data_IF_410105967727
#
_entry.id   IF_410105967727
#
_cell.length_a   1.000
_cell.length_b   1.000
_cell.length_c   1.000
_cell.angle_alpha   90.00
_cell.angle_beta   90.00
_cell.angle_gamma   90.00
#
_symmetry.space_group_name_H-M   'P 1'
#
loop_
_entity.id
_entity.type
_entity.pdbx_description
1 polymer ?
#
# COMPACT_ATOMS: atom_id res chain seq x y z
N UNK A 1 -92.19 -29.29 59.81
CA UNK A 1 -90.75 -28.94 60.33
C UNK A 1 -89.50 -29.66 59.76
N UNK A 2 -89.30 -30.62 59.27
CA UNK A 2 -88.10 -31.51 58.56
C UNK A 2 -88.24 -31.36 57.11
N UNK A 3 -88.86 -31.00 56.51
CA UNK A 3 -89.28 -30.58 54.83
C UNK A 3 -87.90 -29.03 55.53
N UNK A 4 -88.32 -27.99 55.72
CA UNK A 4 -87.95 -26.76 56.25
C UNK A 4 -86.45 -26.69 56.37
N UNK A 5 -86.16 -27.35 57.33
CA UNK A 5 -84.58 -27.95 58.11
C UNK A 5 -83.92 -28.46 56.75
N UNK A 6 -84.20 -29.24 56.13
CA UNK A 6 -83.85 -30.17 54.87
C UNK A 6 -83.48 -29.14 53.35
N UNK A 7 -84.59 -28.22 53.28
CA UNK A 7 -84.41 -27.33 52.40
C UNK A 7 -83.20 -26.17 52.71
N UNK A 8 -83.09 -25.88 54.54
CA UNK A 8 -82.12 -25.27 54.90
C UNK A 8 -80.88 -25.59 54.84
N UNK A 9 -80.62 -26.98 54.97
CA UNK A 9 -79.34 -27.59 54.87
C UNK A 9 -78.87 -27.65 52.95
N UNK A 10 -79.58 -28.29 52.24
CA UNK A 10 -79.17 -27.58 50.87
C UNK A 10 -78.79 -26.42 50.40
N UNK A 11 -79.56 -25.25 50.84
CA UNK A 11 -79.06 -24.09 50.33
C UNK A 11 -77.86 -23.59 50.85
N UNK A 12 -77.65 -24.22 52.00
CA UNK A 12 -76.51 -23.77 52.52
C UNK A 12 -75.00 -24.51 51.66
N UNK A 13 -75.41 -26.00 51.50
CA UNK A 13 -74.64 -26.55 50.83
C UNK A 13 -74.43 -25.66 49.47
N UNK A 14 -75.17 -25.49 48.72
CA UNK A 14 -75.51 -24.78 47.45
C UNK A 14 -74.29 -23.68 47.96
N UNK A 15 -74.50 -22.66 48.61
CA UNK A 15 -74.07 -21.42 49.02
C UNK A 15 -72.95 -21.32 49.15
N UNK A 16 -72.24 -22.83 49.73
CA UNK A 16 -70.45 -22.75 49.92
C UNK A 16 -70.23 -23.94 48.85
N UNK A 17 -70.85 -24.36 48.06
CA UNK A 17 -70.62 -24.76 46.49
C UNK A 17 -70.35 -23.40 45.53
N UNK A 18 -70.93 -22.42 45.44
CA UNK A 18 -71.01 -21.29 45.01
C UNK A 18 -69.71 -20.57 44.74
N UNK A 19 -69.83 -20.35 46.56
CA UNK A 19 -68.75 -19.52 47.64
C UNK A 19 -67.13 -19.92 46.80
N UNK A 20 -66.66 -21.41 47.27
CA UNK A 20 -65.57 -22.01 46.66
C UNK A 20 -65.57 -21.74 45.29
N UNK A 21 -66.86 -21.90 44.43
CA UNK A 21 -66.29 -22.30 42.78
C UNK A 21 -65.88 -20.52 43.14
N UNK A 22 -66.42 -19.30 43.68
CA UNK A 22 -66.13 -18.20 43.20
C UNK A 22 -64.94 -17.50 43.60
N UNK A 23 -64.28 -18.63 44.94
CA UNK A 23 -62.61 -18.44 45.15
C UNK A 23 -61.92 -18.67 44.63
N UNK A 24 -62.13 -20.25 43.53
CA UNK A 24 -61.66 -20.64 42.99
C UNK A 24 -61.01 -19.99 41.28
N UNK A 25 -62.39 -19.43 41.25
CA UNK A 25 -62.41 -18.75 39.73
C UNK A 25 -61.60 -17.08 40.04
N UNK A 26 -62.03 -16.56 41.16
CA UNK A 26 -61.13 -15.46 41.18
C UNK A 26 -59.57 -15.59 41.57
N UNK A 27 -59.01 -16.30 41.98
CA UNK A 27 -57.76 -17.18 42.34
C UNK A 27 -56.97 -17.58 40.48
N UNK A 28 -58.08 -18.17 39.80
CA UNK A 28 -57.28 -18.32 38.73
C UNK A 28 -57.41 -16.98 37.63
N UNK A 29 -58.51 -16.14 38.23
CA UNK A 29 -58.17 -14.62 37.24
C UNK A 29 -56.73 -13.92 37.71
N UNK A 30 -56.84 -13.97 39.12
CA UNK A 30 -55.60 -12.76 39.29
C UNK A 30 -53.97 -13.69 38.91
N UNK A 31 -54.03 -15.39 38.80
CA UNK A 31 -52.78 -15.57 38.33
C UNK A 31 -52.89 -15.08 36.88
N UNK A 32 -53.65 -15.61 35.79
CA UNK A 32 -54.01 -14.86 34.56
C UNK A 32 -53.76 -13.54 34.72
N UNK A 33 -54.20 -13.01 35.13
CA UNK A 33 -53.94 -11.30 35.21
C UNK A 33 -52.09 -11.07 35.42
N UNK A 34 -51.47 -11.54 36.79
CA UNK A 34 -50.09 -11.46 36.46
C UNK A 34 -49.85 -12.47 35.70
N UNK A 35 -49.95 -13.31 34.80
CA UNK A 35 -49.15 -13.87 33.44
C UNK A 35 -49.47 -12.79 32.42
N UNK A 36 -50.47 -12.03 32.60
CA UNK A 36 -50.22 -11.32 31.11
C UNK A 36 -49.52 -9.99 31.64
N UNK A 37 -49.61 -9.40 33.02
CA UNK A 37 -48.98 -8.16 33.09
C UNK A 37 -47.06 -8.50 32.91
N UNK A 38 -46.50 -9.84 33.23
CA UNK A 38 -45.52 -10.41 33.10
C UNK A 38 -45.31 -10.35 31.26
N UNK A 39 -46.26 -11.23 30.82
CA UNK A 39 -45.83 -10.99 29.15
C UNK A 39 -45.65 -10.02 28.94
N UNK A 40 -46.98 -8.62 29.37
CA UNK A 40 -46.86 -7.37 28.03
C UNK A 40 -45.44 -6.39 28.71
N UNK A 41 -44.66 -7.05 29.70
CA UNK A 41 -43.49 -6.23 30.12
C UNK A 41 -42.42 -7.18 29.40
N UNK A 42 -42.21 -8.20 29.04
CA UNK A 42 -41.41 -9.05 27.97
C UNK A 42 -41.47 -8.68 26.95
N UNK A 43 -42.61 -8.27 26.25
CA UNK A 43 -43.16 -8.09 24.87
C UNK A 43 -42.63 -6.16 24.63
N UNK A 44 -42.93 -5.48 25.79
CA UNK A 44 -42.04 -4.18 25.74
C UNK A 44 -40.53 -4.04 25.65
N UNK A 45 -39.99 -5.40 26.21
CA UNK A 45 -38.61 -5.29 26.10
C UNK A 45 -37.88 -5.60 24.83
N UNK A 46 -38.61 -6.94 24.52
CA UNK A 46 -38.58 -7.17 23.14
C UNK A 46 -38.64 -5.99 21.86
N UNK A 47 -39.92 -5.45 22.23
CA UNK A 47 -39.79 -4.65 21.15
C UNK A 47 -38.55 -3.25 20.90
N UNK A 48 -38.41 -3.20 22.28
CA UNK A 48 -36.88 -1.96 22.62
C UNK A 48 -35.35 -2.33 22.66
N UNK A 49 -35.47 -4.08 22.62
CA UNK A 49 -34.42 -4.41 22.05
C UNK A 49 -34.22 -4.41 20.69
N UNK A 50 -35.10 -5.02 19.83
CA UNK A 50 -35.05 -5.04 18.59
C UNK A 50 -35.19 -3.82 17.67
N UNK A 51 -35.68 -2.69 18.29
CA UNK A 51 -35.44 -1.11 17.58
C UNK A 51 -33.74 -1.14 17.62
N UNK A 52 -33.28 -1.27 19.17
CA UNK A 52 -31.67 -1.10 19.31
C UNK A 52 -30.83 -2.16 17.91
N UNK A 53 -31.22 -3.45 17.64
CA UNK A 53 -30.71 -3.99 17.24
C UNK A 53 -30.56 -3.13 15.44
N UNK A 54 -32.03 -3.02 15.04
CA UNK A 54 -31.94 -2.27 13.60
C UNK A 54 -31.05 -1.47 13.84
N UNK A 55 -31.15 -0.20 14.74
CA UNK A 55 -29.96 1.19 14.99
C UNK A 55 -28.90 -0.01 14.93
N UNK A 56 -28.25 -0.84 15.33
CA UNK A 56 -26.74 -1.54 15.01
C UNK A 56 -26.69 -1.99 13.59
N UNK A 57 -27.66 -2.55 13.56
CA UNK A 57 -27.53 -2.98 11.95
C UNK A 57 -27.25 -2.16 10.23
N UNK A 58 -28.09 -1.02 10.90
CA UNK A 58 -27.77 0.35 9.96
C UNK A 58 -26.27 0.71 10.23
N UNK A 59 -26.18 1.13 11.18
CA UNK A 59 -25.04 1.78 11.24
C UNK A 59 -23.82 0.77 11.11
N UNK A 60 -23.63 -0.50 11.19
CA UNK A 60 -23.11 -1.83 10.81
C UNK A 60 -22.65 -1.56 9.18
N UNK A 61 -24.41 -1.53 8.75
CA UNK A 61 -24.34 -1.14 7.34
C UNK A 61 -23.26 -0.31 6.54
N UNK A 62 -23.55 1.10 7.59
CA UNK A 62 -22.83 2.23 6.80
C UNK A 62 -21.58 2.04 6.70
N UNK A 63 -20.67 1.46 8.13
CA UNK A 63 -19.63 1.54 7.90
C UNK A 63 -18.85 0.08 7.61
N UNK A 64 -19.72 -1.07 7.04
CA UNK A 64 -19.18 -1.79 5.87
C UNK A 64 -19.37 -0.94 4.58
N UNK A 65 -20.05 -0.41 4.37
CA UNK A 65 -20.02 0.27 2.71
C UNK A 65 -18.66 1.22 3.02
N UNK A 66 -18.49 2.17 3.98
CA UNK A 66 -16.96 3.30 3.78
C UNK A 66 -15.89 2.18 3.97
N UNK A 67 -15.80 1.03 4.52
CA UNK A 67 -14.74 -0.15 4.19
C UNK A 67 -14.81 -0.30 3.25
N UNK A 68 -15.99 -0.58 2.61
CA UNK A 68 -15.82 -0.79 1.18
C UNK A 68 -14.94 0.11 -0.03
N UNK A 69 -15.51 1.45 0.42
CA UNK A 69 -15.16 2.27 -0.08
C UNK A 69 -13.58 2.71 -0.18
N UNK A 70 -13.42 2.50 0.39
CA UNK A 70 -11.44 2.38 1.41
C UNK A 70 -10.99 1.54 0.29
N UNK A 71 -11.19 0.04 0.30
CA UNK A 71 -10.41 -1.08 0.00
C UNK A 71 -10.46 -0.28 -1.85
N UNK A 72 -11.84 -0.08 -2.69
CA UNK A 72 -11.60 0.19 -3.95
C UNK A 72 -10.84 0.74 -4.46
N UNK A 73 -10.76 2.15 -3.49
CA UNK A 73 -10.05 3.07 -3.82
C UNK A 73 -8.40 2.75 -3.50
N UNK A 74 -7.77 1.61 -2.50
CA UNK A 74 -6.58 1.61 -2.27
C UNK A 74 -6.42 0.22 -3.83
N UNK A 75 -7.26 -1.04 -3.96
CA UNK A 75 -7.03 -1.41 -5.27
C UNK A 75 -6.61 -0.93 -6.24
N UNK A 76 -7.73 0.20 -6.48
CA UNK A 76 -7.47 1.38 -7.74
C UNK A 76 -5.84 2.24 -7.92
N UNK A 77 -5.06 1.95 -6.88
CA UNK A 77 -3.85 2.03 -6.87
C UNK A 77 -2.50 1.19 -7.14
N UNK A 78 -2.90 -0.04 -7.15
CA UNK A 78 -2.17 -1.27 -7.73
C UNK A 78 -1.59 -1.43 -8.83
N UNK A 79 -2.80 -1.16 -9.97
CA UNK A 79 -2.03 -0.96 -11.78
C UNK A 79 -1.14 0.21 -11.69
N UNK A 80 -0.99 1.51 -11.37
CA UNK A 80 -0.34 2.14 -11.45
C UNK A 80 1.00 1.83 -11.00
N UNK A 81 1.02 1.23 -9.54
CA UNK A 81 2.23 0.78 -9.17
C UNK A 81 3.37 -0.69 -9.58
N UNK A 82 2.15 -1.20 -10.03
CA UNK A 82 2.88 -2.38 -11.12
C UNK A 82 3.26 -1.73 -11.99
N UNK A 83 2.68 -1.04 -12.51
CA UNK A 83 3.00 0.01 -14.38
C UNK A 83 4.16 0.85 -13.89
N UNK A 84 4.42 1.29 -12.60
CA UNK A 84 6.23 1.64 -12.15
C UNK A 84 7.06 0.39 -12.31
N UNK A 85 6.72 -0.66 -11.58
CA UNK A 85 7.52 -1.66 -11.11
C UNK A 85 7.99 -2.25 -12.62
N UNK A 86 7.35 -2.53 -13.57
CA UNK A 86 7.53 -2.53 -14.71
C UNK A 86 8.99 -2.05 -15.48
N UNK A 87 8.19 -0.30 -15.31
CA UNK A 87 9.14 0.50 -15.67
C UNK A 87 10.24 0.42 -14.80
N UNK A 88 10.73 0.19 -13.74
CA UNK A 88 11.98 0.39 -13.52
C UNK A 88 12.69 -1.41 -13.27
N UNK A 89 11.82 -2.25 -13.51
CA UNK A 89 13.12 -2.85 -13.79
C UNK A 89 13.51 -3.12 -15.14
N UNK A 90 12.74 -2.56 -16.33
CA UNK A 90 13.37 -2.53 -17.32
C UNK A 90 14.50 -1.20 -17.74
N UNK A 91 14.58 -0.48 -16.93
CA UNK A 91 15.08 0.56 -16.72
C UNK A 91 16.56 -0.03 -15.73
N UNK A 92 16.17 -1.23 -14.79
CA UNK A 92 17.09 -2.06 -14.32
C UNK A 92 18.30 -2.43 -15.48
N UNK A 93 17.45 -3.18 -16.54
CA UNK A 93 17.75 -3.74 -17.48
C UNK A 93 18.88 -3.17 -18.39
N UNK A 94 18.52 -2.01 -18.38
CA UNK A 94 19.34 -1.39 -19.52
C UNK A 94 20.20 -0.41 -18.96
N UNK A 95 20.37 -0.68 -17.59
CA UNK A 95 21.40 -0.73 -16.46
C UNK A 95 22.43 -1.57 -16.50
N UNK A 96 22.29 -2.56 -16.56
CA UNK A 96 22.77 -3.73 -16.63
C UNK A 96 23.87 -3.66 -18.02
N UNK A 97 23.00 -3.80 -18.85
CA UNK A 97 23.19 -3.80 -20.13
C UNK A 97 24.31 -2.98 -20.64
N UNK A 98 24.41 -1.74 -20.30
CA UNK A 98 24.90 -0.18 -20.51
C UNK A 98 26.26 -1.00 -19.83
N UNK A 99 26.31 -1.41 -18.22
CA UNK A 99 27.79 -1.90 -17.24
C UNK A 99 28.09 -2.49 -18.13
N UNK A 100 27.59 -3.75 -18.56
CA UNK A 100 28.18 -4.70 -19.47
C UNK A 100 28.95 -4.46 -20.66
N UNK A 101 28.56 -3.64 -21.36
CA UNK A 101 29.17 -3.40 -22.41
C UNK A 101 30.09 -1.86 -22.59
N UNK A 102 29.86 -1.05 -21.27
CA UNK A 102 31.01 0.13 -21.24
C UNK A 102 32.68 -0.19 -21.07
N UNK A 103 32.64 -1.79 -20.25
CA UNK A 103 34.17 -2.07 -20.34
C UNK A 103 34.97 -2.21 -21.75
N UNK A 104 34.22 -3.25 -22.42
CA UNK A 104 34.32 -3.56 -24.12
C UNK A 104 34.89 -2.17 -24.80
N UNK A 105 33.50 -1.12 -24.71
CA UNK A 105 34.07 -0.30 -25.44
C UNK A 105 35.48 1.05 -25.04
N UNK A 106 35.44 1.03 -23.75
CA UNK A 106 36.62 1.50 -22.96
C UNK A 106 37.83 1.04 -23.73
N UNK A 107 37.91 -0.85 -23.75
CA UNK A 107 39.05 -1.24 -24.27
C UNK A 107 39.40 -0.98 -25.39
N UNK A 108 38.56 -1.02 -26.10
CA UNK A 108 38.85 -0.57 -27.62
C UNK A 108 39.20 0.81 -28.24
N UNK A 109 38.63 1.57 -27.37
CA UNK A 109 39.27 2.78 -27.19
C UNK A 109 40.51 2.90 -27.03
N UNK A 110 40.99 2.55 -25.45
CA UNK A 110 42.43 2.40 -25.22
C UNK A 110 43.48 1.51 -26.17
N UNK A 111 42.96 0.84 -26.86
CA UNK A 111 43.67 -0.01 -27.90
C UNK A 111 44.17 0.80 -28.98
N UNK A 112 43.14 1.46 -29.68
CA UNK A 112 42.55 2.48 -30.44
C UNK A 112 43.81 3.50 -30.15
N UNK A 113 43.83 4.36 -29.13
CA UNK A 113 45.12 5.40 -28.82
C UNK A 113 46.33 5.06 -28.96
N UNK A 114 46.74 3.40 -28.16
CA UNK A 114 48.20 3.15 -27.92
C UNK A 114 48.17 2.74 -29.54
N UNK A 115 47.82 2.41 -30.29
CA UNK A 115 48.24 2.34 -32.07
C UNK A 115 48.60 3.44 -32.12
N UNK A 116 47.93 4.45 -32.06
CA UNK A 116 47.91 5.73 -32.53
C UNK A 116 49.01 6.43 -31.89
N UNK A 117 48.94 6.29 -30.73
CA UNK A 117 50.55 6.54 -29.79
C UNK A 117 51.48 6.14 -30.60
N UNK A 118 51.84 4.85 -30.71
CA UNK A 118 52.95 4.06 -31.10
C UNK A 118 53.21 4.36 -32.92
N UNK A 119 52.59 4.76 -33.66
CA UNK A 119 52.35 5.46 -34.80
C UNK A 119 53.45 6.90 -35.06
N UNK A 120 52.81 7.32 -33.89
CA UNK A 120 53.07 8.80 -34.04
C UNK A 120 54.87 8.44 -32.92
N UNK A 121 55.21 7.76 -32.69
CA UNK A 121 56.15 7.41 -32.03
C UNK A 121 57.44 7.16 -33.08
N UNK A 122 56.89 6.04 -33.94
CA UNK A 122 57.78 5.41 -34.81
C UNK A 122 57.64 6.60 -35.83
N UNK A 123 57.07 7.21 -36.38
CA UNK A 123 57.55 8.19 -37.31
C UNK A 123 58.11 9.47 -36.69
N UNK A 124 58.08 10.14 -35.29
CA UNK A 124 59.14 10.68 -34.70
C UNK A 124 60.37 10.01 -34.92
N UNK A 125 60.74 8.43 -34.40
CA UNK A 125 62.39 8.32 -34.59
C UNK A 125 62.31 7.79 -36.20
N UNK A 126 61.63 8.02 -36.56
CA UNK A 126 61.95 7.85 -38.19
C UNK A 126 62.28 9.10 -38.61
N UNK A 127 61.86 10.43 -37.99
CA UNK A 127 62.57 11.48 -38.82
C UNK A 127 64.10 11.86 -37.74
N UNK A 128 63.77 11.39 -36.72
CA UNK A 128 65.53 11.20 -36.22
C UNK A 128 66.26 10.18 -36.79
N UNK A 129 66.22 9.68 -37.24
CA UNK A 129 67.16 8.91 -38.07
C UNK A 129 67.38 9.78 -39.30
N UNK A 130 66.67 10.30 -40.21
CA UNK A 130 67.14 10.91 -40.90
C UNK A 130 67.61 12.54 -40.88
N UNK A 131 67.80 12.85 -39.57
CA UNK A 131 68.40 13.97 -39.48
C UNK A 131 69.50 12.96 -38.81
N UNK A 132 69.86 11.84 -38.38
CA UNK A 132 71.14 11.36 -37.96
C UNK A 132 72.13 11.49 -39.05
N UNK A 133 71.23 10.60 -40.10
CA UNK A 133 72.06 10.21 -41.49
C UNK A 133 72.43 11.41 -42.24
N UNK A 134 71.70 12.65 -42.23
CA UNK A 134 72.07 13.67 -42.67
C UNK A 134 72.95 14.79 -41.82
N UNK A 135 72.85 14.68 -40.80
CA UNK A 135 74.33 14.88 -40.15
C UNK A 135 75.75 14.26 -40.29
N UNK A 136 75.55 13.40 -40.80
CA UNK A 136 76.86 12.68 -41.11
C UNK A 136 77.35 12.49 -42.40
N UNK A 137 76.49 13.08 -43.77
CA UNK A 137 76.95 13.61 -44.46
C UNK A 137 76.91 15.12 -45.01
N UNK A 138 77.49 15.85 -43.97
CA UNK A 138 77.42 17.09 -44.16
C UNK A 138 79.25 17.43 -43.23
N UNK A 139 79.68 16.47 -43.46
CA UNK A 139 81.04 16.52 -43.14
C UNK A 139 82.15 16.93 -44.21
N UNK A 140 81.47 17.09 -45.42
CA UNK A 140 82.21 17.16 -46.69
C UNK A 140 81.71 18.11 -47.59
N UNK A 141 82.92 19.38 -47.70
CA UNK A 141 82.34 20.04 -48.99
C UNK A 141 81.77 21.49 -49.04
N UNK A 142 82.81 22.42 -49.38
CA UNK A 142 82.37 23.69 -49.36
C UNK A 142 81.88 24.72 -50.21
N UNK A 143 80.79 25.98 -50.31
CA UNK A 143 80.58 26.87 -51.17
C UNK A 143 79.66 26.75 -52.48
N UNK A 144 78.87 27.50 -52.34
CA UNK A 144 78.67 28.41 -52.99
C UNK A 144 77.20 29.15 -52.93
N UNK A 145 77.50 30.84 -52.51
CA UNK A 145 76.46 31.74 -52.67
C UNK A 145 75.85 32.05 -53.65
N UNK A 146 75.03 32.90 -54.16
CA UNK A 146 73.68 33.28 -54.24
C UNK A 146 72.19 33.33 -55.63
N UNK A 147 71.43 33.45 -55.15
CA UNK A 147 70.45 34.24 -55.58
C UNK A 147 69.12 34.75 -54.95
N UNK A 148 68.83 36.38 -55.01
CA UNK A 148 67.62 36.43 -54.29
C UNK A 148 65.97 36.35 -55.57
N UNK A 149 65.15 36.37 -55.34
CA UNK A 149 64.04 37.72 -55.45
C UNK A 149 62.80 36.64 -55.75
N UNK A 150 61.49 37.66 -55.09
CA UNK A 150 60.74 37.69 -55.38
C UNK A 150 59.27 37.26 -54.16
N UNK A 151 59.04 38.20 -53.61
CA UNK A 151 57.42 38.82 -53.18
C UNK A 151 56.45 37.98 -53.18
N UNK A 152 55.69 37.55 -52.45
CA UNK A 152 54.32 37.48 -52.69
C UNK A 152 53.51 37.47 -51.18
N UNK A 153 52.84 38.42 -51.09
CA UNK A 153 51.49 38.86 -49.84
C UNK A 153 51.59 38.19 -48.52
N UNK A 154 51.48 38.79 -47.83
CA UNK A 154 50.52 37.99 -46.55
C UNK A 154 48.61 37.71 -46.87
N UNK A 155 48.54 36.23 -47.27
CA UNK A 155 47.10 36.26 -47.69
C UNK A 155 46.33 35.68 -46.57
N UNK A 156 46.05 36.26 -45.96
CA UNK A 156 44.51 35.20 -44.71
C UNK A 156 45.01 34.29 -43.50
N UNK A 157 45.32 35.05 -42.70
CA UNK A 157 44.99 34.54 -41.33
C UNK A 157 43.12 33.99 -41.30
N UNK A 158 43.39 32.58 -42.17
CA UNK A 158 41.99 32.04 -42.52
C UNK A 158 41.85 31.49 -40.98
N UNK A 159 41.15 32.40 -40.21
CA UNK A 159 39.77 32.06 -39.58
C UNK A 159 39.88 30.79 -38.20
N UNK A 160 40.28 30.23 -37.89
CA UNK A 160 39.58 29.00 -37.28
C UNK A 160 39.15 29.85 -36.14
N UNK A 161 37.76 30.16 -36.45
CA UNK A 161 36.59 30.78 -36.17
C UNK A 161 35.64 29.85 -35.96
N UNK A 162 35.42 28.75 -36.93
CA UNK A 162 34.76 28.36 -37.39
C UNK A 162 34.60 26.67 -36.15
N UNK A 163 35.87 26.36 -36.19
CA UNK A 163 35.55 24.92 -35.07
C UNK A 163 35.45 25.40 -33.76
N UNK A 164 36.53 26.29 -33.11
CA UNK A 164 36.10 26.61 -32.22
C UNK A 164 34.60 28.31 -31.79
N UNK A 165 33.62 28.49 -32.63
CA UNK A 165 32.34 28.76 -32.75
C UNK A 165 31.69 27.87 -32.76
N UNK A 166 31.58 26.46 -33.41
CA UNK A 166 31.27 25.42 -33.57
C UNK A 166 31.10 24.80 -32.16
N UNK A 167 31.83 24.44 -31.52
CA UNK A 167 32.43 24.04 -29.78
C UNK A 167 31.88 24.84 -28.86
N UNK A 168 32.06 26.19 -29.03
CA UNK A 168 31.31 26.87 -28.28
C UNK A 168 29.52 27.06 -28.04
N UNK A 169 29.40 27.06 -29.70
CA UNK A 169 27.96 26.79 -29.76
C UNK A 169 27.33 25.55 -29.38
N UNK A 170 27.79 24.33 -29.44
CA UNK A 170 27.75 23.03 -29.05
C UNK A 170 27.54 22.92 -27.33
N UNK A 171 28.50 23.71 -26.83
CA UNK A 171 28.40 23.29 -25.15
C UNK A 171 27.07 24.64 -24.64
N UNK A 172 27.20 25.48 -25.45
CA UNK A 172 25.92 26.67 -25.07
C UNK A 172 24.68 25.82 -25.36
N UNK A 173 24.48 24.77 -25.78
CA UNK A 173 23.12 24.33 -26.11
C UNK A 173 23.13 23.61 -25.49
N UNK A 174 24.35 22.64 -25.52
CA UNK A 174 24.15 21.46 -23.81
C UNK A 174 24.10 22.44 -22.63
N UNK A 175 24.58 23.02 -22.12
CA UNK A 175 24.63 23.89 -21.12
C UNK A 175 22.90 24.49 -20.91
N UNK A 176 22.25 25.02 -22.32
CA UNK A 176 20.59 25.79 -22.33
C UNK A 176 20.11 24.18 -22.15
N UNK A 177 20.31 23.40 -22.52
CA UNK A 177 19.74 21.91 -22.46
C UNK A 177 19.55 21.80 -20.95
N UNK A 178 20.73 21.44 -20.32
CA UNK A 178 20.77 20.93 -18.92
C UNK A 178 20.15 21.93 -17.69
N UNK A 179 20.03 23.21 -18.11
CA UNK A 179 19.10 24.74 -17.44
C UNK A 179 18.23 24.61 -17.64
N UNK A 180 17.91 23.80 -18.84
CA UNK A 180 15.93 23.68 -19.13
C UNK A 180 15.84 22.00 -18.73
N UNK A 181 16.21 21.30 -18.40
CA UNK A 181 16.21 20.51 -17.68
C UNK A 181 16.18 20.44 -15.55
N UNK A 182 16.79 21.55 -15.51
CA UNK A 182 16.88 21.83 -14.60
C UNK A 182 16.05 22.71 -13.90
N UNK A 183 15.52 23.42 -14.71
CA UNK A 183 13.92 24.40 -14.52
C UNK A 183 12.79 23.00 -14.83
N UNK A 184 12.64 22.58 -15.21
CA UNK A 184 11.42 21.40 -15.17
C UNK A 184 11.16 21.04 -13.66
N UNK A 185 12.67 20.10 -13.49
CA UNK A 185 12.83 19.45 -12.03
C UNK A 185 12.72 20.53 -11.17
N UNK A 186 12.73 21.50 -10.87
CA UNK A 186 12.63 22.95 -10.31
C UNK A 186 10.59 23.19 -10.18
N UNK A 187 10.27 22.46 -11.08
CA UNK A 187 9.27 22.99 -11.40
C UNK A 187 8.33 22.04 -10.29
N UNK A 188 8.97 20.69 -10.58
CA UNK A 188 7.99 19.53 -10.45
C UNK A 188 8.44 18.89 -9.17
N UNK A 189 9.43 19.59 -8.34
CA UNK A 189 9.74 19.46 -6.88
C UNK A 189 9.22 20.50 -6.12
N UNK A 190 8.57 22.57 -6.81
CA UNK A 190 7.88 23.21 -6.31
C UNK A 190 6.36 22.05 -6.21
N UNK A 191 5.80 21.77 -6.79
CA UNK A 191 5.03 21.13 -6.85
C UNK A 191 4.57 20.33 -6.34
N UNK A 192 5.57 18.87 -5.61
CA UNK A 192 5.89 18.21 -4.67
C UNK A 192 5.34 18.57 -3.32
N UNK A 193 6.55 20.04 -3.57
CA UNK A 193 6.72 20.47 -1.79
C UNK A 193 4.75 21.41 -1.57
N UNK A 194 4.70 21.91 -2.64
CA UNK A 194 3.31 22.34 -2.31
C UNK A 194 1.79 20.83 -1.80
N UNK A 195 2.36 20.01 -2.12
CA UNK A 195 1.76 18.89 -1.80
C UNK A 195 1.82 18.26 -0.70
N UNK A 196 3.62 18.43 -0.36
CA UNK A 196 3.83 18.40 0.98
C UNK A 196 2.97 19.31 2.05
N UNK A 197 2.90 20.47 1.84
CA UNK A 197 2.47 21.49 2.54
C UNK A 197 0.95 21.12 3.09
N UNK A 198 0.18 20.67 1.58
CA UNK A 198 -0.94 20.64 2.17
C UNK A 198 -1.43 19.41 2.83
N UNK A 199 -0.76 18.25 2.64
CA UNK A 199 -0.65 17.28 3.38
C UNK A 199 -0.47 17.22 4.88
N UNK A 200 0.58 18.17 5.19
CA UNK A 200 1.13 18.43 6.62
C UNK A 200 -0.10 19.77 6.98
N UNK A 201 -0.92 20.34 6.26
CA UNK A 201 -1.96 21.38 6.69
C UNK A 201 -3.07 20.24 7.58
N UNK A 202 -3.24 19.07 6.50
CA UNK A 202 -4.56 18.38 6.41
C UNK A 202 -4.42 17.85 7.96
N UNK A 203 -2.95 17.20 7.99
CA UNK A 203 -2.29 16.19 9.48
C UNK A 203 -2.79 16.87 10.75
N UNK A 204 -2.42 18.58 10.54
CA UNK A 204 -2.68 19.42 11.58
C UNK A 204 -3.56 19.68 12.00
N UNK A 205 -4.84 19.68 11.20
CA UNK A 205 -6.77 19.60 11.17
C UNK A 205 -6.59 18.47 12.39
N UNK A 206 -6.42 17.44 11.36
CA UNK A 206 -6.67 16.17 12.33
C UNK A 206 -6.16 16.14 13.63
N UNK A 207 -4.77 16.18 13.70
CA UNK A 207 -4.26 16.01 15.46
C UNK A 207 -5.40 16.89 16.10
N UNK A 208 -6.19 17.40 15.80
CA UNK A 208 -6.93 18.83 17.03
C UNK A 208 -8.28 18.23 17.01
N UNK A 209 -8.48 16.76 15.96
CA UNK A 209 -9.62 16.22 16.24
C UNK A 209 -9.40 15.06 17.60
N UNK A 210 -8.31 14.67 17.75
CA UNK A 210 -7.85 13.99 18.83
C UNK A 210 -8.04 14.45 20.38
N UNK A 211 -8.54 13.62 21.55
CA UNK A 211 -8.93 14.22 22.66
C UNK A 211 -7.42 15.11 23.24
N UNK A 212 -7.43 16.12 24.08
CA UNK A 212 -6.64 16.79 24.44
C UNK A 212 -5.51 15.54 25.31
N UNK A 213 -5.97 14.67 26.25
CA UNK A 213 -4.73 14.17 27.15
C UNK A 213 -4.34 12.97 25.67
N UNK A 214 -4.59 12.95 24.46
CA UNK A 214 -3.92 12.06 23.75
C UNK A 214 -2.56 12.87 22.87
N UNK A 215 -3.07 14.32 22.49
CA UNK A 215 -2.31 15.19 21.76
C UNK A 215 -0.96 15.50 22.90
N UNK A 216 -1.37 15.72 23.91
CA UNK A 216 -0.72 16.05 24.97
C UNK A 216 0.19 15.01 25.71
N UNK A 217 0.30 13.72 25.51
CA UNK A 217 1.02 12.51 25.78
C UNK A 217 2.72 12.86 24.99
N UNK A 218 3.48 12.09 25.37
CA UNK A 218 4.50 11.75 24.74
C UNK A 218 4.91 10.91 23.53
N UNK A 219 5.34 11.39 22.50
CA UNK A 219 5.29 10.65 21.60
C UNK A 219 5.98 9.39 21.52
N UNK A 220 7.11 8.75 21.77
CA UNK A 220 7.30 8.11 22.45
C UNK A 220 6.65 6.94 23.06
N UNK A 221 5.42 7.77 23.80
CA UNK A 221 4.73 7.06 24.85
C UNK A 221 3.72 6.19 23.87
N UNK A 222 3.19 7.21 22.99
CA UNK A 222 2.03 6.56 21.93
C UNK A 222 3.11 5.56 20.80
N UNK A 223 3.79 5.62 20.61
CA UNK A 223 4.71 4.86 19.82
C UNK A 223 4.82 3.59 20.22
N UNK A 224 5.15 3.59 21.85
CA UNK A 224 5.04 2.16 22.23
C UNK A 224 3.64 1.33 22.18
N UNK A 225 2.90 2.23 22.64
CA UNK A 225 1.35 1.93 23.10
C UNK A 225 0.82 1.29 21.57
N UNK A 226 1.07 2.07 20.69
CA UNK A 226 0.86 1.75 18.81
C UNK A 226 1.65 0.05 18.73
N UNK A 227 2.69 -0.03 19.14
CA UNK A 227 3.63 -1.53 19.12
C UNK A 227 3.10 -2.38 19.74
N UNK A 228 2.59 -1.79 21.18
CA UNK A 228 1.64 -2.92 21.93
C UNK A 228 0.60 -3.62 20.95
N UNK A 229 0.06 -2.30 20.57
CA UNK A 229 -1.50 -2.98 20.03
C UNK A 229 -1.42 -3.58 18.44
N UNK A 230 -0.42 -3.49 17.93
CA UNK A 230 0.18 -4.03 17.17
C UNK A 230 0.26 -5.68 17.24
N UNK A 231 1.22 -6.21 18.43
CA UNK A 231 1.47 -7.15 19.01
C UNK A 231 -0.05 -7.73 19.34
N UNK A 232 -0.53 -6.94 19.92
CA UNK A 232 -1.84 -7.61 20.65
C UNK A 232 -2.91 -8.24 19.15
N UNK A 233 -3.37 -7.28 17.95
CA UNK A 233 -3.49 -7.25 16.93
C UNK A 233 -3.30 -8.54 16.15
N UNK A 234 -1.73 -8.95 16.24
CA UNK A 234 -1.46 -10.36 15.94
C UNK A 234 -1.78 -11.38 16.96
N UNK A 235 -1.73 -11.38 18.07
CA UNK A 235 -2.08 -12.61 18.89
C UNK A 235 -3.88 -12.80 18.40
N UNK A 236 -4.59 -11.85 18.75
CA UNK A 236 -5.97 -12.13 18.17
C UNK A 236 -6.23 -12.69 16.93
N UNK A 237 -5.12 -12.17 15.51
CA UNK A 237 -5.58 -13.08 14.84
C UNK A 237 -5.44 -14.49 14.82
N UNK A 238 -3.82 -14.96 15.37
CA UNK A 238 -3.56 -16.61 15.47
C UNK A 238 -4.32 -16.83 16.26
N UNK A 239 -5.44 -16.32 17.67
CA UNK A 239 -6.32 -16.78 18.33
C UNK A 239 -7.78 -17.14 17.29
N UNK A 240 -7.78 -16.09 16.33
CA UNK A 240 -9.18 -16.72 15.35
C UNK A 240 -8.97 -17.34 14.16
N UNK A 241 -7.55 -17.45 13.64
CA UNK A 241 -7.06 -19.01 12.83
C UNK A 241 -7.20 -19.66 13.86
N UNK A 242 -6.70 -19.96 14.89
CA UNK A 242 -6.98 -21.63 16.15
C UNK A 242 -8.65 -21.80 16.21
N UNK A 243 -9.12 -21.52 16.01
CA UNK A 243 -11.17 -21.10 16.08
C UNK A 243 -11.73 -21.26 14.91
N UNK A 244 -11.01 -21.02 13.90
CA UNK A 244 -11.26 -21.60 12.44
C UNK A 244 -11.25 -22.93 12.44
N UNK A 245 -9.58 -23.35 12.70
CA UNK A 245 -9.16 -24.91 12.68
C UNK A 245 -10.15 -25.72 13.71
N UNK A 246 -10.33 -25.14 14.85
CA UNK A 246 -11.08 -26.10 15.41
C UNK A 246 -12.53 -26.42 15.26
N UNK A 247 -13.28 -24.99 14.58
CA UNK A 247 -14.60 -25.33 13.25
C UNK A 247 -14.50 -26.27 12.15
N UNK A 248 -13.43 -26.07 11.31
CA UNK A 248 -12.80 -27.05 10.53
C UNK A 248 -12.99 -29.07 10.98
N UNK A 249 -12.16 -28.88 12.20
CA UNK A 249 -11.90 -30.46 12.85
C UNK A 249 -13.80 -30.75 13.18
N UNK A 250 -14.37 -29.75 13.83
CA UNK A 250 -15.57 -30.23 14.35
C UNK A 250 -16.54 -30.47 13.08
N UNK A 251 -16.85 -30.06 12.16
CA UNK A 251 -17.32 -30.34 10.69
C UNK A 251 -17.09 -31.34 10.13
N UNK A 252 -15.53 -32.01 10.22
CA UNK A 252 -15.23 -33.39 9.81
C UNK A 252 -16.03 -34.68 11.26
N UNK A 253 -16.71 -34.35 11.61
CA UNK A 253 -16.56 -35.72 12.79
C UNK A 253 -18.42 -35.83 12.08
N UNK A 254 -18.35 -37.05 11.50
CA UNK A 254 -19.89 -37.23 10.92
C UNK A 254 -20.06 -39.10 11.89
N UNK A 255 -21.15 -39.13 12.18
CA UNK A 255 -21.71 -40.12 12.76
C UNK A 255 -22.68 -41.04 12.23
N UNK A 256 -22.36 -42.80 12.16
CA UNK A 256 -23.50 -42.95 12.18
C UNK A 256 -24.08 -44.27 13.16
N UNK A 257 -25.48 -43.24 12.59
CA UNK A 257 -26.21 -44.45 14.24
C UNK A 257 -26.92 -45.23 13.30
N UNK A 258 -27.17 -47.16 13.99
CA UNK A 258 -27.82 -47.95 13.63
C UNK A 258 -29.27 -48.35 14.46
N UNK A 259 -30.20 -48.02 12.98
CA UNK A 259 -31.78 -47.99 14.21
C UNK A 259 -31.92 -49.80 14.43
N UNK A 260 -32.85 -49.72 15.07
CA UNK A 260 -33.13 -51.40 15.46
C UNK A 260 -34.02 -51.73 14.04
N UNK A 261 -33.90 -50.67 13.58
CA UNK A 261 -35.23 -51.15 12.17
C UNK A 261 -34.26 -51.31 11.03
N UNK A 262 -32.85 -51.85 11.32
CA UNK A 262 -31.87 -51.87 10.12
C UNK A 262 -31.54 -50.86 9.32
N UNK A 263 -32.37 -49.67 9.32
CA UNK A 263 -31.75 -48.61 8.70
C UNK A 263 -30.37 -47.89 9.54
N UNK A 264 -29.41 -46.82 8.50
CA UNK A 264 -28.91 -46.27 9.00
C UNK A 264 -28.81 -44.86 8.79
N UNK A 265 -28.52 -44.37 9.79
CA UNK A 265 -28.43 -42.89 9.76
C UNK A 265 -27.10 -41.84 9.89
N UNK A 266 -26.55 -41.18 8.89
CA UNK A 266 -25.30 -40.29 9.00
C UNK A 266 -25.83 -39.11 9.79
N UNK A 267 -25.39 -38.47 10.98
CA UNK A 267 -25.62 -37.13 11.66
C UNK A 267 -24.16 -36.53 11.41
N UNK A 268 -24.22 -35.36 10.43
CA UNK A 268 -22.98 -34.52 9.70
C UNK A 268 -23.40 -33.04 10.92
N UNK A 269 -22.35 -32.64 11.67
CA UNK A 269 -22.48 -31.05 11.87
C UNK A 269 -22.32 -29.72 10.85
N UNK A 270 -23.22 -29.83 10.13
CA UNK A 270 -23.52 -28.81 8.82
C UNK A 270 -24.12 -27.15 9.54
N UNK A 271 -22.70 -26.84 9.15
CA UNK A 271 -23.52 -25.19 9.81
C UNK A 271 -25.18 -24.73 8.94
N UNK A 272 -25.56 -24.84 9.93
CA UNK A 272 -26.84 -23.50 10.11
C UNK A 272 -26.41 -22.21 9.22
N UNK A 273 -26.59 -22.23 7.58
CA UNK A 273 -26.57 -20.95 7.22
C UNK A 273 -28.15 -19.83 7.16
N UNK A 274 -27.50 -18.88 8.28
CA UNK A 274 -28.75 -18.17 8.86
C UNK A 274 -28.17 -16.72 7.96
#
# INVERSE_FOLDING_TARGET
>A
MEEYLQCMKTLRSQMNDVEDQAAKVSAEEQMLFATVQTLEGDLSSVKRHTLQTKEETDKMEKAKGEICSMILAKQRKFPSLEANLSTLYQSLELIQQERGNLPVKLSEKRSYYSMVTDDIINQLKEQQRWMDDHKHSSLIGENSQPTDTTFKKPGELEVCQDDAVKSVSNNYEAASNELSLVKQQKLELDLENSKLTQSVEIMKKKINDFKPELREMDVKFLEKELLALLADKAELAEFMQSLQLQIVKLKGISHTINCSCGEKYEIELNSCVG
#
